data_IF_425628479855
#
_entry.id   IF_425628479855
#
_cell.length_a   1.000
_cell.length_b   1.000
_cell.length_c   1.000
_cell.angle_alpha   90.00
_cell.angle_beta   90.00
_cell.angle_gamma   90.00
#
_symmetry.space_group_name_H-M   'P 1'
#
loop_
_entity.id
_entity.type
_entity.pdbx_description
1 polymer ?
#
# COMPACT_ATOMS: atom_id res chain seq x y z
N UNK A 1 36.17 13.12 -17.13
CA UNK A 1 34.91 12.67 -17.34
C UNK A 1 33.92 13.63 -17.12
N UNK A 2 33.32 14.01 -18.02
CA UNK A 2 32.11 15.21 -17.55
C UNK A 2 31.41 14.68 -16.55
N UNK A 3 31.31 15.07 -15.31
CA UNK A 3 30.52 15.10 -14.02
C UNK A 3 29.27 15.22 -13.77
N UNK A 4 29.09 16.63 -15.34
CA UNK A 4 27.36 16.48 -15.78
C UNK A 4 26.62 15.55 -16.04
N UNK A 5 27.30 15.16 -17.07
CA UNK A 5 26.60 13.48 -17.55
C UNK A 5 26.40 12.56 -16.69
N UNK A 6 27.41 12.49 -15.87
CA UNK A 6 26.79 11.28 -14.84
C UNK A 6 25.83 12.06 -13.75
N UNK A 7 25.93 13.10 -13.08
CA UNK A 7 24.54 14.07 -12.26
C UNK A 7 23.55 13.43 -13.32
N UNK A 8 23.10 13.81 -14.56
CA UNK A 8 22.25 13.81 -15.71
C UNK A 8 21.91 12.38 -15.97
N UNK A 9 22.83 11.73 -15.77
CA UNK A 9 22.45 9.85 -15.92
C UNK A 9 21.71 9.06 -14.81
N UNK A 10 22.42 9.74 -13.35
CA UNK A 10 21.48 9.56 -12.23
C UNK A 10 20.46 10.00 -11.99
N UNK A 11 19.92 11.38 -12.33
CA UNK A 11 18.66 12.02 -12.24
C UNK A 11 17.83 11.08 -13.14
N UNK A 12 18.04 10.71 -14.73
CA UNK A 12 17.27 10.59 -15.20
C UNK A 12 17.17 8.80 -14.68
N UNK A 13 18.21 8.09 -14.34
CA UNK A 13 18.09 6.76 -14.22
C UNK A 13 17.34 6.66 -12.58
N UNK A 14 16.79 7.44 -12.29
CA UNK A 14 16.48 7.98 -10.63
C UNK A 14 14.66 8.20 -10.90
N UNK A 15 14.59 9.13 -12.00
CA UNK A 15 12.98 9.08 -12.57
C UNK A 15 12.47 8.45 -13.53
N UNK A 16 13.65 7.43 -13.87
CA UNK A 16 12.65 6.41 -14.84
C UNK A 16 12.45 5.16 -14.25
N UNK A 17 12.93 4.67 -13.07
CA UNK A 17 12.49 3.47 -12.17
C UNK A 17 11.24 3.91 -11.89
N UNK A 18 10.14 3.06 -11.92
CA UNK A 18 9.10 3.40 -11.19
C UNK A 18 8.16 4.10 -10.74
N UNK A 19 7.73 4.64 -11.82
CA UNK A 19 6.24 4.87 -11.37
C UNK A 19 5.28 3.95 -11.76
N UNK A 20 5.31 2.83 -10.66
CA UNK A 20 4.39 1.85 -10.36
C UNK A 20 3.56 1.97 -8.97
N UNK A 21 2.28 1.88 -9.34
CA UNK A 21 0.92 1.96 -9.82
C UNK A 21 -0.24 2.54 -9.53
N UNK A 22 -0.65 3.55 -10.31
CA UNK A 22 -2.16 3.91 -10.29
C UNK A 22 -3.53 3.08 -10.05
N UNK A 23 -3.24 1.98 -10.21
CA UNK A 23 -4.48 1.07 -9.86
C UNK A 23 -4.33 -0.48 -8.74
N UNK A 24 -4.90 0.19 -7.89
CA UNK A 24 -4.88 -1.19 -6.65
C UNK A 24 -5.44 -2.31 -7.04
N UNK A 25 -5.29 -3.76 -7.39
CA UNK A 25 -5.96 -4.35 -7.85
C UNK A 25 -7.59 -4.63 -7.27
N UNK A 26 -8.51 -4.92 -7.30
CA UNK A 26 -9.52 -4.97 -7.12
C UNK A 26 -10.17 -5.58 -5.55
N UNK A 27 -10.42 -5.61 -4.46
CA UNK A 27 -10.25 -5.88 -3.20
C UNK A 27 -11.32 -6.96 -3.62
N UNK A 28 -11.70 -8.14 -2.23
CA UNK A 28 -12.76 -9.16 -2.72
C UNK A 28 -13.07 -9.17 -1.14
N UNK A 29 -14.32 -9.49 -1.00
CA UNK A 29 -14.87 -9.97 0.51
C UNK A 29 -15.25 -11.43 -0.12
N UNK A 30 -14.84 -11.94 1.23
CA UNK A 30 -14.96 -13.70 0.99
C UNK A 30 -15.88 -13.80 2.07
N UNK A 31 -17.32 -14.58 1.61
CA UNK A 31 -18.14 -15.16 2.66
C UNK A 31 -18.15 -16.96 2.77
N UNK A 32 -17.99 -17.52 3.67
CA UNK A 32 -17.86 -19.10 3.48
C UNK A 32 -19.43 -19.27 4.48
N UNK A 33 -19.98 -20.35 4.38
CA UNK A 33 -20.74 -20.86 5.04
C UNK A 33 -21.43 -22.19 4.78
N UNK A 34 -21.34 -22.83 5.57
CA UNK A 34 -22.14 -24.33 5.70
C UNK A 34 -23.61 -24.60 5.63
N UNK A 35 -24.14 -25.14 3.98
CA UNK A 35 -25.40 -24.97 3.89
C UNK A 35 -25.47 -26.43 3.64
N UNK A 36 -27.39 -26.41 4.02
CA UNK A 36 -28.06 -27.89 3.42
C UNK A 36 -29.14 -27.42 2.98
N UNK A 37 -29.52 -28.03 1.79
CA UNK A 37 -31.17 -27.64 1.37
C UNK A 37 -31.57 -26.18 1.41
N UNK A 38 -30.36 -25.47 0.90
CA UNK A 38 -30.55 -23.74 1.05
C UNK A 38 -30.37 -23.09 2.87
N UNK A 39 -30.35 -23.85 4.01
CA UNK A 39 -30.54 -23.20 4.76
C UNK A 39 -28.98 -23.45 5.50
N UNK A 40 -28.30 -21.82 5.26
CA UNK A 40 -26.95 -22.01 5.68
C UNK A 40 -26.71 -21.48 7.23
N UNK A 41 -25.35 -21.89 8.04
CA UNK A 41 -25.35 -21.94 9.37
C UNK A 41 -23.56 -21.73 9.44
N UNK A 42 -22.99 -21.45 10.43
CA UNK A 42 -21.41 -21.11 10.49
C UNK A 42 -21.10 -20.36 9.54
N UNK A 43 -21.46 -18.97 9.33
CA UNK A 43 -20.62 -18.01 8.53
C UNK A 43 -19.36 -17.57 8.97
N UNK A 44 -18.76 -17.74 8.20
CA UNK A 44 -17.19 -16.83 8.16
C UNK A 44 -17.05 -15.89 7.11
N UNK A 45 -16.96 -14.48 7.65
CA UNK A 45 -16.61 -13.24 6.89
C UNK A 45 -15.20 -12.57 6.65
N UNK A 46 -14.45 -12.90 5.77
CA UNK A 46 -13.30 -12.32 5.58
C UNK A 46 -13.02 -11.24 4.46
N UNK A 47 -12.97 -9.91 5.36
CA UNK A 47 -12.99 -8.89 3.99
C UNK A 47 -11.30 -8.54 4.02
N UNK A 48 -10.65 -7.73 3.03
CA UNK A 48 -9.59 -7.18 2.76
C UNK A 48 -9.36 -5.39 3.36
N UNK A 49 -8.80 -5.39 4.45
CA UNK A 49 -8.35 -4.26 4.64
C UNK A 49 -7.15 -3.57 4.21
N UNK A 50 -6.87 -2.23 4.31
CA UNK A 50 -5.27 -1.79 4.50
C UNK A 50 -4.13 -2.66 5.50
N UNK A 51 -3.24 -2.81 4.72
CA UNK A 51 -2.07 -2.90 5.80
C UNK A 51 -1.18 -1.97 6.29
N UNK A 52 -0.57 -2.16 4.67
CA UNK A 52 0.93 -0.89 4.82
C UNK A 52 0.92 0.31 3.96
N UNK A 53 0.13 0.10 2.69
CA UNK A 53 0.35 0.94 1.18
C UNK A 53 -0.87 1.33 1.23
N UNK A 54 -1.82 1.85 0.29
CA UNK A 54 -2.62 2.60 -0.40
C UNK A 54 -3.48 0.91 -0.65
N UNK A 55 -2.08 0.56 -1.44
CA UNK A 55 -2.99 -0.82 -2.29
C UNK A 55 -1.90 -2.06 -1.44
N UNK A 56 -1.74 -1.81 0.28
CA UNK A 56 -1.03 -2.98 0.66
C UNK A 56 -2.58 -3.87 1.38
N UNK A 57 -2.95 -4.84 0.81
CA UNK A 57 -4.27 -5.63 1.83
C UNK A 57 -3.38 -6.91 2.53
N UNK A 58 -4.49 -6.86 3.49
CA UNK A 58 -4.17 -8.29 4.53
C UNK A 58 -5.97 -8.28 4.79
N UNK A 59 -6.25 -10.22 4.87
CA UNK A 59 -7.59 -10.28 5.37
C UNK A 59 -7.72 -10.26 6.87
N UNK A 60 -8.80 -9.67 7.09
CA UNK A 60 -9.39 -10.16 8.71
C UNK A 60 -10.61 -10.95 8.57
N UNK A 61 -11.03 -11.45 9.91
CA UNK A 61 -12.14 -11.84 9.80
C UNK A 61 -13.00 -11.11 10.81
N UNK A 62 -13.88 -10.92 10.20
CA UNK A 62 -15.27 -10.00 11.09
C UNK A 62 -16.42 -10.80 11.22
N UNK A 63 -17.75 -10.62 12.22
CA UNK A 63 -18.63 -11.24 12.04
C UNK A 63 -19.74 -10.57 10.55
N UNK A 64 -20.39 -11.33 10.15
CA UNK A 64 -21.07 -11.10 8.98
C UNK A 64 -22.56 -10.32 9.58
N UNK A 65 -22.72 -9.13 8.44
CA UNK A 65 -23.52 -8.48 9.09
C UNK A 65 -25.28 -9.27 8.40
N UNK A 66 -26.20 -8.63 8.79
CA UNK A 66 -27.81 -9.16 8.40
C UNK A 66 -27.58 -9.65 7.16
N UNK A 67 -27.41 -8.37 6.17
CA UNK A 67 -27.48 -8.47 4.74
C UNK A 67 -26.26 -9.45 3.80
N UNK A 68 -25.05 -9.45 4.74
CA UNK A 68 -23.99 -10.37 4.00
C UNK A 68 -24.86 -11.88 3.95
N UNK A 69 -25.47 -12.43 4.99
CA UNK A 69 -26.05 -13.31 5.21
C UNK A 69 -27.43 -13.58 4.20
N UNK A 70 -27.76 -12.76 3.90
CA UNK A 70 -29.19 -12.71 3.10
C UNK A 70 -28.57 -12.86 1.83
N UNK A 71 -27.76 -12.19 1.61
CA UNK A 71 -26.68 -12.26 0.01
C UNK A 71 -26.94 -13.69 -0.18
N UNK A 72 -25.70 -13.94 0.38
CA UNK A 72 -25.39 -15.51 0.81
C UNK A 72 -26.36 -16.39 0.14
N UNK A 73 -27.52 -16.71 1.29
CA UNK A 73 -28.77 -17.16 0.91
C UNK A 73 -29.40 -17.12 -0.21
N UNK A 74 -29.54 -15.69 -0.61
CA UNK A 74 -30.30 -15.54 -2.04
C UNK A 74 -29.19 -16.26 -3.39
N UNK A 75 -27.96 -16.52 -3.23
CA UNK A 75 -26.86 -16.99 -4.39
C UNK A 75 -27.42 -18.41 -4.02
N UNK A 76 -27.29 -19.15 -2.91
CA UNK A 76 -27.15 -20.49 -2.44
C UNK A 76 -29.05 -21.14 -3.06
N UNK A 77 -30.03 -20.54 -2.79
CA UNK A 77 -31.35 -20.48 -3.75
C UNK A 77 -31.09 -20.51 -4.42
N UNK A 78 -30.53 -19.71 -5.31
CA UNK A 78 -30.85 -19.61 -6.80
C UNK A 78 -29.59 -20.14 -7.52
N UNK A 79 -29.01 -21.15 -6.98
CA UNK A 79 -27.75 -21.98 -7.37
C UNK A 79 -28.13 -23.07 -7.76
N UNK A 80 -26.96 -24.02 -8.57
CA UNK A 80 -27.06 -25.62 -8.71
C UNK A 80 -27.32 -26.19 -7.53
N UNK A 81 -26.51 -25.73 -6.89
CA UNK A 81 -26.20 -26.60 -5.14
C UNK A 81 -27.40 -26.41 -3.96
N UNK A 82 -28.41 -25.81 -4.54
CA UNK A 82 -29.90 -25.37 -3.16
C UNK A 82 -29.93 -26.82 -2.77
N UNK A 83 -30.15 -27.87 -3.07
CA UNK A 83 -30.05 -28.90 -2.39
C UNK A 83 -29.03 -29.65 -1.74
N UNK A 84 -27.70 -29.03 -1.99
CA UNK A 84 -26.77 -29.55 -1.87
C UNK A 84 -25.93 -29.42 -0.33
N UNK A 85 -25.88 -30.33 0.54
CA UNK A 85 -24.91 -30.31 1.35
C UNK A 85 -23.40 -30.25 0.83
N UNK A 86 -22.95 -28.95 1.89
CA UNK A 86 -21.38 -28.38 1.45
C UNK A 86 -20.82 -27.50 2.30
N UNK A 87 -19.77 -27.23 1.58
CA UNK A 87 -19.35 -25.92 2.85
C UNK A 87 -18.68 -24.77 0.96
N UNK A 88 -19.69 -23.70 1.22
CA UNK A 88 -19.92 -22.90 -0.21
C UNK A 88 -19.45 -21.18 0.49
N UNK A 89 -18.43 -20.81 -1.00
CA UNK A 89 -17.69 -19.81 -0.53
C UNK A 89 -18.42 -19.19 -1.92
N UNK A 90 -18.81 -17.18 -1.45
CA UNK A 90 -18.83 -16.61 -2.58
C UNK A 90 -18.10 -15.39 -2.37
N UNK A 91 -17.30 -15.17 -3.17
CA UNK A 91 -16.27 -13.34 -3.63
C UNK A 91 -17.03 -12.57 -4.22
N UNK A 92 -17.10 -11.20 -3.33
CA UNK A 92 -17.84 -10.28 -3.51
C UNK A 92 -17.20 -9.46 -3.69
N UNK A 93 -17.27 -8.31 -4.98
CA UNK A 93 -16.26 -7.57 -4.70
C UNK A 93 -16.22 -6.15 -3.85
N UNK A 94 -15.74 -6.07 -3.51
CA UNK A 94 -15.64 -4.38 -2.45
C UNK A 94 -15.07 -2.95 -3.10
N UNK A 95 -15.46 -2.22 -2.71
CA UNK A 95 -15.37 -0.92 -3.38
C UNK A 95 -14.27 -0.66 -2.95
N UNK A 96 -13.46 0.11 -3.99
CA UNK A 96 -11.99 0.60 -3.76
C UNK A 96 -12.06 1.76 -2.81
N UNK A 97 -11.05 1.50 -2.02
CA UNK A 97 -10.90 2.75 -1.20
C UNK A 97 -11.91 2.59 0.15
N UNK A 98 -13.15 1.70 0.03
CA UNK A 98 -14.05 2.08 1.07
C UNK A 98 -14.04 0.95 1.89
N UNK A 99 -13.86 0.86 3.62
CA UNK A 99 -14.70 0.02 4.39
C UNK A 99 -15.91 -0.93 4.46
N UNK A 100 -17.03 -0.08 3.85
CA UNK A 100 -17.91 0.13 3.49
C UNK A 100 -18.56 -1.00 2.07
N UNK A 101 -19.41 -1.61 2.73
CA UNK A 101 -20.04 -2.92 1.79
C UNK A 101 -20.32 -2.02 0.71
N UNK A 102 -20.94 -2.47 -0.57
CA UNK A 102 -21.03 -1.77 -2.26
C UNK A 102 -22.58 -1.91 -2.01
N UNK A 103 -23.42 -2.68 -1.11
CA UNK A 103 -24.68 -2.48 -0.89
C UNK A 103 -25.42 -2.06 0.53
N UNK A 104 -26.25 -1.38 0.42
CA UNK A 104 -27.04 -0.79 1.31
C UNK A 104 -28.41 -1.55 1.74
N UNK A 105 -28.28 -2.33 1.04
CA UNK A 105 -29.59 -3.25 1.10
C UNK A 105 -29.99 -4.32 0.24
N UNK A 106 -31.02 -5.77 0.35
CA UNK A 106 -31.05 -6.78 -0.66
C UNK A 106 -31.57 -6.66 -1.74
N UNK A 107 -32.66 -5.52 -2.00
CA UNK A 107 -33.02 -5.00 -2.93
C UNK A 107 -31.88 -4.48 -4.05
N UNK A 108 -31.21 -3.74 -3.48
CA UNK A 108 -30.07 -2.84 -4.51
C UNK A 108 -28.96 -4.41 -4.76
N UNK A 109 -28.74 -5.03 -3.99
CA UNK A 109 -28.27 -6.19 -4.83
C UNK A 109 -28.72 -7.58 -5.74
N UNK A 110 -30.24 -7.38 -5.37
CA UNK A 110 -31.15 -8.37 -6.42
C UNK A 110 -31.13 -7.66 -7.67
N UNK A 111 -31.58 -6.25 -7.86
CA UNK A 111 -31.56 -5.44 -8.92
C UNK A 111 -30.21 -5.53 -10.09
N UNK A 112 -28.63 -5.54 -9.07
CA UNK A 112 -27.89 -5.08 -9.47
C UNK A 112 -26.93 -7.00 -10.24
N UNK A 113 -27.37 -8.08 -9.47
CA UNK A 113 -27.45 -9.60 -9.95
C UNK A 113 -27.98 -9.47 -10.72
N UNK A 114 -29.84 -9.12 -11.33
CA UNK A 114 -30.20 -9.33 -12.41
C UNK A 114 -29.74 -8.38 -13.81
N UNK A 115 -29.44 -7.20 -13.62
CA UNK A 115 -29.08 -6.27 -14.67
C UNK A 115 -27.75 -7.23 -15.32
N UNK A 116 -26.67 -7.21 -13.97
CA UNK A 116 -25.14 -7.52 -14.42
C UNK A 116 -24.76 -9.37 -14.68
N UNK A 117 -26.07 -10.24 -14.41
CA UNK A 117 -26.11 -11.36 -15.11
C UNK A 117 -26.54 -11.72 -16.53
N UNK A 118 -26.61 -10.44 -17.11
CA UNK A 118 -26.84 -10.14 -18.54
C UNK A 118 -25.63 -10.09 -19.87
N UNK A 119 -24.41 -9.63 -18.82
CA UNK A 119 -23.37 -9.15 -19.94
C UNK A 119 -21.83 -9.56 -19.15
N UNK A 120 -21.84 -9.24 -17.88
CA UNK A 120 -20.42 -9.33 -17.52
C UNK A 120 -20.16 -9.75 -16.19
N UNK A 121 -21.15 -10.88 -15.53
CA UNK A 121 -20.60 -12.00 -14.40
C UNK A 121 -19.83 -13.17 -15.16
N UNK A 122 -18.66 -13.19 -14.98
CA UNK A 122 -17.71 -14.36 -14.50
C UNK A 122 -18.02 -15.24 -13.22
N UNK A 123 -19.47 -14.97 -13.27
CA UNK A 123 -19.32 -15.45 -12.09
C UNK A 123 -18.85 -14.71 -10.03
N UNK A 124 -19.80 -13.99 -9.67
CA UNK A 124 -19.73 -14.38 -7.70
C UNK A 124 -19.61 -16.08 -7.83
N UNK A 125 -18.32 -16.85 -8.09
CA UNK A 125 -18.93 -17.99 -8.47
C UNK A 125 -18.95 -18.55 -7.06
N UNK A 126 -20.06 -18.73 -6.59
CA UNK A 126 -20.54 -19.66 -5.88
C UNK A 126 -20.29 -21.10 -6.16
N UNK A 127 -18.49 -21.04 -5.20
CA UNK A 127 -17.91 -22.57 -5.16
C UNK A 127 -17.89 -23.17 -4.14
N UNK A 128 -18.13 -24.49 -4.31
CA UNK A 128 -18.25 -25.47 -3.29
C UNK A 128 -17.07 -25.62 -2.60
N UNK A 129 -16.40 -25.91 -1.31
CA UNK A 129 -15.28 -26.32 -1.09
C UNK A 129 -15.00 -27.48 -0.60
N UNK A 130 -14.13 -28.63 -1.37
CA UNK A 130 -13.65 -29.91 -1.30
C UNK A 130 -13.48 -29.83 0.24
N UNK A 131 -14.17 -30.92 0.81
CA UNK A 131 -13.23 -31.73 2.10
C UNK A 131 -12.47 -30.87 3.17
N UNK A 132 -13.68 -29.76 3.33
CA UNK A 132 -12.54 -28.54 4.67
C UNK A 132 -14.29 -28.32 5.33
N UNK A 133 -13.75 -28.33 7.10
CA UNK A 133 -15.31 -27.86 7.79
C UNK A 133 -15.00 -26.51 7.58
N UNK A 134 -16.45 -25.60 8.21
CA UNK A 134 -15.47 -24.35 8.22
C UNK A 134 -15.01 -23.97 9.47
N UNK A 135 -14.97 -24.46 10.57
CA UNK A 135 -13.80 -24.52 11.43
C UNK A 135 -11.95 -24.89 10.82
N UNK A 136 -12.09 -25.84 10.31
CA UNK A 136 -10.60 -25.33 9.46
C UNK A 136 -10.21 -24.40 8.63
N UNK A 137 -11.50 -24.00 7.92
CA UNK A 137 -11.26 -22.60 6.98
C UNK A 137 -11.04 -21.68 8.23
N UNK A 138 -11.87 -21.43 9.71
CA UNK A 138 -11.41 -20.08 10.08
C UNK A 138 -9.73 -20.48 11.07
N UNK A 139 -9.66 -21.21 11.29
CA UNK A 139 -8.17 -21.75 11.59
C UNK A 139 -7.62 -21.51 10.48
N UNK A 140 -7.47 -21.81 9.14
CA UNK A 140 -6.52 -21.25 8.02
C UNK A 140 -6.49 -19.39 8.11
N UNK A 141 -7.77 -19.18 8.14
CA UNK A 141 -7.72 -17.70 7.83
C UNK A 141 -7.41 -16.93 8.83
N UNK A 142 -7.65 -17.19 10.31
CA UNK A 142 -6.95 -16.85 11.33
C UNK A 142 -5.22 -16.88 11.52
N UNK A 143 -4.53 -17.61 10.57
CA UNK A 143 -3.37 -17.84 10.75
C UNK A 143 -3.04 -16.96 9.58
N UNK A 144 -3.23 -16.94 8.24
CA UNK A 144 -3.32 -15.90 7.24
C UNK A 144 -3.34 -14.40 7.77
N UNK A 145 -4.39 -14.08 8.67
CA UNK A 145 -4.69 -12.70 9.39
C UNK A 145 -3.60 -12.34 10.24
N UNK A 146 -3.33 -13.34 11.23
CA UNK A 146 -1.64 -13.40 11.89
C UNK A 146 -0.82 -12.97 11.52
N UNK A 147 -0.22 -13.75 9.81
CA UNK A 147 0.97 -13.66 9.44
C UNK A 147 0.73 -12.32 8.28
N UNK A 148 -0.28 -11.91 7.78
CA UNK A 148 -0.78 -10.59 7.54
C UNK A 148 -0.03 -9.55 8.30
N UNK A 149 -0.85 -9.64 9.57
CA UNK A 149 -0.50 -8.71 10.25
C UNK A 149 0.76 -8.63 10.82
N UNK A 150 1.98 -9.49 11.01
CA UNK A 150 2.97 -9.86 11.60
C UNK A 150 3.83 -8.72 10.84
N UNK A 151 3.48 -9.15 9.26
CA UNK A 151 4.63 -8.77 8.08
C UNK A 151 3.72 -7.36 8.04
N UNK A 152 2.73 -6.66 7.94
CA UNK A 152 2.38 -5.07 8.15
C UNK A 152 3.03 -4.62 9.54
N UNK A 153 2.94 -5.05 10.36
CA UNK A 153 4.38 -4.81 11.58
C UNK A 153 5.49 -4.57 11.09
N UNK A 154 5.94 -5.44 10.58
CA UNK A 154 7.89 -5.48 9.86
C UNK A 154 7.98 -4.43 9.05
N UNK A 155 6.82 -4.24 8.12
CA UNK A 155 7.05 -3.04 7.08
C UNK A 155 6.81 -2.01 7.65
N UNK A 156 6.04 -1.40 8.88
CA UNK A 156 5.74 -0.19 9.40
C UNK A 156 7.34 0.42 10.31
N UNK A 157 7.44 -1.19 10.79
CA UNK A 157 8.94 -1.31 11.92
C UNK A 157 9.97 -0.54 10.86
N UNK A 158 10.53 -0.96 9.65
CA UNK A 158 11.14 -0.98 8.30
C UNK A 158 11.23 0.61 7.99
N UNK A 159 10.34 1.09 7.65
CA UNK A 159 9.59 2.53 7.58
C UNK A 159 9.69 3.67 8.76
N UNK A 160 9.51 3.29 10.08
CA UNK A 160 10.68 3.73 11.04
C UNK A 160 12.14 4.16 11.34
N UNK A 161 12.04 2.66 10.70
CA UNK A 161 13.69 2.45 11.21
C UNK A 161 14.58 3.46 9.85
N UNK A 162 14.33 3.39 8.91
CA UNK A 162 14.33 4.17 7.30
C UNK A 162 14.66 5.52 7.09
N UNK A 163 13.56 5.91 8.45
CA UNK A 163 13.43 6.94 8.36
C UNK A 163 14.06 7.63 9.29
N UNK A 164 14.10 7.04 10.65
CA UNK A 164 15.30 7.45 11.49
C UNK A 164 16.72 7.68 10.43
N UNK A 165 17.12 6.57 9.99
CA UNK A 165 18.24 6.66 9.41
C UNK A 165 18.56 8.09 8.56
N UNK A 166 17.32 8.02 7.90
CA UNK A 166 17.38 9.31 6.46
C UNK A 166 17.69 10.45 7.29
N UNK A 167 16.49 10.73 8.07
CA UNK A 167 17.29 12.05 9.35
C UNK A 167 18.71 12.08 9.68
N UNK A 168 19.44 11.14 10.18
CA UNK A 168 20.64 11.39 10.88
C UNK A 168 21.11 11.56 9.52
N UNK A 169 21.37 10.62 8.53
CA UNK A 169 21.92 11.22 7.58
C UNK A 169 22.25 12.66 7.13
N UNK A 170 20.89 13.16 6.83
CA UNK A 170 20.46 14.55 6.50
C UNK A 170 21.23 15.07 7.43
N UNK A 171 20.97 15.21 8.43
CA UNK A 171 21.79 16.12 9.70
C UNK A 171 23.06 16.09 9.54
N UNK A 172 23.72 14.57 9.49
CA UNK A 172 25.31 14.66 8.92
C UNK A 172 25.59 15.79 7.58
N UNK A 173 24.67 15.31 6.95
CA UNK A 173 24.99 16.04 5.59
C UNK A 173 24.76 17.82 5.57
N UNK A 174 24.33 17.82 6.72
CA UNK A 174 24.10 19.24 6.74
C UNK A 174 25.47 20.22 7.61
N UNK A 175 25.81 18.89 8.31
CA UNK A 175 26.84 19.59 8.95
C UNK A 175 28.33 20.27 8.32
N UNK A 176 28.60 18.74 7.75
CA UNK A 176 29.60 18.34 6.60
C UNK A 176 29.78 19.63 5.16
N UNK A 177 28.27 20.33 5.24
CA UNK A 177 28.03 21.50 4.17
C UNK A 177 28.54 22.86 5.02
N UNK A 178 28.25 22.88 6.25
CA UNK A 178 28.47 24.15 7.07
C UNK A 178 29.91 23.80 7.50
N UNK A 179 31.13 22.86 7.41
CA UNK A 179 32.26 22.89 7.85
C UNK A 179 32.63 23.16 6.38
N UNK A 180 31.98 22.60 5.02
CA UNK A 180 32.90 23.23 3.97
C UNK A 180 32.92 24.67 3.84
N UNK A 181 31.90 25.17 4.07
CA UNK A 181 31.60 26.77 3.98
C UNK A 181 32.60 27.08 4.71
N UNK A 182 32.77 26.88 5.89
CA UNK A 182 34.54 27.30 6.65
C UNK A 182 35.99 26.95 6.19
N UNK A 183 35.93 26.15 5.06
CA UNK A 183 37.30 25.58 4.58
C UNK A 183 37.72 24.80 4.96
N UNK A 184 36.92 24.05 6.41
CA UNK A 184 37.54 22.99 7.38
C UNK A 184 37.41 21.91 6.44
N UNK A 185 37.31 21.39 5.53
CA UNK A 185 36.52 20.07 4.66
C UNK A 185 36.82 20.48 3.49
N UNK A 186 37.60 19.07 2.76
CA UNK A 186 37.40 19.09 0.93
C UNK A 186 36.17 19.06 0.26
N UNK A 187 36.02 19.68 -0.86
CA UNK A 187 34.38 19.69 -1.83
C UNK A 187 34.49 18.15 -2.45
N UNK A 188 35.26 17.07 -2.35
CA UNK A 188 34.68 15.84 -2.41
C UNK A 188 33.93 15.15 -1.06
N UNK A 189 33.87 16.02 0.16
CA UNK A 189 32.78 15.43 1.22
C UNK A 189 31.41 16.75 0.53
N UNK A 190 30.99 17.62 0.19
CA UNK A 190 30.30 18.11 -0.49
C UNK A 190 29.72 16.57 -1.41
N UNK A 191 30.26 16.38 -2.61
CA UNK A 191 30.36 15.67 -3.07
C UNK A 191 29.22 14.68 -2.72
N UNK A 192 29.30 14.04 -1.19
CA UNK A 192 29.16 12.69 -1.06
C UNK A 192 28.15 12.84 0.02
N UNK A 193 28.13 14.56 0.41
CA UNK A 193 26.93 15.01 1.06
C UNK A 193 25.75 15.10 0.20
N UNK A 194 25.65 15.35 -1.00
CA UNK A 194 24.66 15.78 -1.90
C UNK A 194 24.28 14.08 -2.48
N UNK A 195 25.02 13.23 -2.81
CA UNK A 195 24.82 11.89 -3.09
C UNK A 195 24.10 11.19 -2.18
N UNK A 196 24.37 11.51 -0.67
CA UNK A 196 23.69 11.13 0.06
C UNK A 196 22.17 11.54 0.15
N UNK A 197 21.80 12.77 -0.07
CA UNK A 197 20.86 13.50 0.35
C UNK A 197 20.27 12.75 -1.13
N UNK A 198 20.44 13.14 -2.81
CA UNK A 198 19.57 12.63 -3.25
C UNK A 198 19.28 10.86 -3.31
N UNK A 199 20.56 10.15 -2.63
CA UNK A 199 19.82 8.89 -2.01
C UNK A 199 18.44 8.66 -1.12
N UNK A 200 18.53 9.89 -0.47
CA UNK A 200 17.60 9.65 1.12
C UNK A 200 15.98 10.74 0.07
N UNK A 201 16.18 11.38 -0.76
CA UNK A 201 15.29 11.81 -1.60
C UNK A 201 14.06 10.65 -3.03
N UNK A 202 15.64 10.13 -3.29
CA UNK A 202 14.89 8.49 -3.96
C UNK A 202 14.44 7.58 -2.98
N UNK A 203 14.65 7.11 -2.20
CA UNK A 203 13.96 6.02 -1.57
C UNK A 203 12.94 6.56 -0.50
N UNK A 204 12.64 8.06 -0.52
CA UNK A 204 11.71 8.80 0.41
C UNK A 204 10.66 9.28 -1.15
N UNK A 205 11.08 8.76 -2.40
CA UNK A 205 9.97 9.02 -3.28
C UNK A 205 9.53 8.07 -3.61
N UNK A 206 10.00 6.41 -4.01
CA UNK A 206 9.46 5.14 -4.15
C UNK A 206 8.94 4.77 -2.86
N UNK A 207 8.97 5.33 -2.02
CA UNK A 207 8.32 4.95 -0.64
C UNK A 207 6.91 5.79 -0.36
N UNK A 208 6.74 6.79 -1.43
CA UNK A 208 5.82 7.65 -1.31
C UNK A 208 4.28 6.74 -0.97
N UNK A 209 4.02 5.80 -1.47
CA UNK A 209 3.06 4.98 -1.84
C UNK A 209 2.86 4.32 -0.52
N UNK A 210 3.56 3.47 0.21
CA UNK A 210 3.48 3.10 2.02
C UNK A 210 3.53 4.29 2.92
N UNK A 211 3.94 5.60 3.02
CA UNK A 211 4.36 6.42 3.85
C UNK A 211 3.18 7.90 4.40
N UNK A 212 2.72 7.96 5.32
CA UNK A 212 1.83 8.80 5.65
C UNK A 212 1.73 10.01 4.56
N UNK A 213 1.14 10.51 4.53
CA UNK A 213 0.63 11.83 3.88
C UNK A 213 1.64 13.09 4.86
N UNK A 214 1.53 13.23 6.17
CA UNK A 214 2.23 13.88 6.70
C UNK A 214 3.70 14.19 6.74
N UNK A 215 4.34 12.77 6.36
CA UNK A 215 5.22 12.29 6.62
C UNK A 215 6.08 12.68 5.18
N UNK A 216 5.40 12.70 3.93
CA UNK A 216 5.79 12.66 2.47
C UNK A 216 5.85 14.41 2.62
N UNK A 217 5.04 15.19 3.12
CA UNK A 217 5.06 16.45 3.03
C UNK A 217 5.65 16.97 3.79
N UNK A 218 6.18 17.12 5.03
CA UNK A 218 7.46 17.02 5.82
C UNK A 218 8.86 17.07 5.31
N UNK A 219 9.15 15.68 3.99
CA UNK A 219 10.34 15.68 3.59
C UNK A 219 9.99 16.19 2.40
N UNK A 220 9.04 16.79 1.59
CA UNK A 220 8.77 17.19 0.60
C UNK A 220 8.98 18.56 0.76
N UNK A 221 9.12 18.94 1.64
CA UNK A 221 9.30 20.71 2.21
C UNK A 221 10.86 20.74 2.68
N UNK A 222 11.12 19.97 3.49
CA UNK A 222 12.26 20.83 4.39
C UNK A 222 13.60 19.94 3.27
N UNK A 223 13.60 18.96 2.20
CA UNK A 223 14.64 18.35 1.46
C UNK A 223 15.21 19.56 0.40
N UNK A 224 14.04 20.24 -0.40
CA UNK A 224 13.94 21.19 -1.48
C UNK A 224 14.32 22.63 -0.62
N UNK A 225 14.07 22.80 0.61
CA UNK A 225 14.31 23.89 1.26
C UNK A 225 15.98 23.80 2.01
N UNK A 226 16.48 22.55 2.14
CA UNK A 226 17.55 22.79 2.59
C UNK A 226 18.77 22.95 1.64
N UNK A 227 18.40 22.23 -0.20
CA UNK A 227 18.85 22.04 -1.14
C UNK A 227 18.95 23.69 -1.41
N UNK A 228 18.16 24.62 -1.57
CA UNK A 228 17.88 25.53 -1.95
C UNK A 228 18.85 26.43 -1.27
N UNK A 229 18.65 26.73 0.17
CA UNK A 229 19.90 26.90 1.03
C UNK A 229 21.23 26.61 0.87
N UNK A 230 21.43 25.42 0.54
CA UNK A 230 23.17 25.19 -0.25
C UNK A 230 23.41 25.41 -1.40
N UNK A 231 22.83 26.18 -1.98
CA UNK A 231 22.68 25.89 -3.82
C UNK A 231 23.36 28.21 -3.07
N UNK A 232 22.39 28.66 -2.96
CA UNK A 232 22.52 30.18 -2.82
C UNK A 232 23.27 30.44 -2.04
N UNK A 233 23.69 30.03 -0.32
CA UNK A 233 25.26 29.74 -0.20
C UNK A 233 26.18 29.26 -0.91
N UNK A 234 26.36 28.13 -1.69
CA UNK A 234 27.29 28.32 -2.63
C UNK A 234 27.48 29.48 -3.29
N UNK A 235 26.47 30.08 -3.89
CA UNK A 235 26.54 30.84 -5.09
C UNK A 235 27.66 31.93 -4.76
N UNK A 236 27.13 32.37 -3.30
CA UNK A 236 27.36 33.67 -2.46
C UNK A 236 28.97 33.93 -2.42
N UNK A 237 29.39 32.28 -2.11
CA UNK A 237 30.41 32.22 -1.74
C UNK A 237 31.58 32.16 -3.12
N UNK A 238 30.64 31.46 -3.76
CA UNK A 238 31.66 31.87 -5.15
C UNK A 238 32.07 33.06 -5.57
N UNK A 239 31.03 33.90 -5.63
CA UNK A 239 30.93 35.24 -6.04
C UNK A 239 32.04 36.00 -5.16
N UNK A 240 32.00 35.70 -3.38
CA UNK A 240 32.80 36.78 -2.98
C UNK A 240 34.31 35.94 -3.20
N UNK A 241 34.75 34.81 -3.06
CA UNK A 241 36.12 34.60 -3.45
C UNK A 241 36.22 34.97 -4.82
N UNK A 242 35.79 34.85 -6.07
CA UNK A 242 35.84 35.51 -7.68
C UNK A 242 36.70 37.10 -7.21
N UNK A 243 35.76 38.02 -6.37
CA UNK A 243 36.52 39.11 -6.17
C UNK A 243 37.62 39.38 -5.48
N UNK A 244 38.45 38.08 -4.73
CA UNK A 244 39.69 37.90 -4.30
C UNK A 244 40.56 37.42 -5.12
N UNK A 245 40.44 37.01 -6.31
CA UNK A 245 41.25 36.42 -6.92
C UNK A 245 41.28 37.34 -8.40
#
# INVERSE_FOLDING_TARGET
MNHRLWLLSIFVILFSNDVVALSCASTQDRIFAECDKGDCKNFLYVIEVNAHSQCSRRPTIEQPSALVKEIFEFEIRNSEYRDERGVYEIALRSVLFSNSYMFSNIEEYRLYSERTKQNEYPRGVLSRIADQSIEKLEIEWKLKEKKGYQRMLFFKFLDWFSLILALILLVYSIIWFIKWQRLLVSVKWVIFSISIQVTIFTIAFASMSTWSMSLITLLGIFIPGIWLYQITSFINLWWLNRART
#
